data_IF_295935843563
#
_entry.id   IF_295935843563
#
_cell.length_a   1.000
_cell.length_b   1.000
_cell.length_c   1.000
_cell.angle_alpha   90.00
_cell.angle_beta   90.00
_cell.angle_gamma   90.00
#
_symmetry.space_group_name_H-M   'P 1'
#
loop_
_entity.id
_entity.type
_entity.pdbx_description
1 polymer ?
#
# COMPACT_ATOMS: atom_id res chain seq x y z
N UNK A 1 60.82 10.25 -0.39
CA UNK A 1 60.58 9.31 1.26
C UNK A 1 58.79 9.25 0.43
N UNK A 2 58.56 10.83 0.51
CA UNK A 2 56.98 10.87 0.70
C UNK A 2 56.49 10.43 -0.77
N UNK A 3 56.87 10.23 -1.77
CA UNK A 3 56.10 9.79 -2.88
C UNK A 3 55.88 8.12 -2.89
N UNK A 4 57.11 7.51 -2.76
CA UNK A 4 57.07 6.31 -2.16
C UNK A 4 55.74 5.81 -1.52
N UNK A 5 55.43 6.66 -0.19
CA UNK A 5 54.47 6.48 0.51
C UNK A 5 53.06 6.84 0.21
N UNK A 6 53.05 7.42 -0.16
CA UNK A 6 51.84 8.12 -1.59
C UNK A 6 51.15 6.30 -2.18
N UNK A 7 52.56 6.11 -3.30
CA UNK A 7 52.00 5.04 -4.14
C UNK A 7 51.58 3.67 -3.34
N UNK A 8 52.54 3.32 -2.15
CA UNK A 8 51.85 2.04 -1.37
C UNK A 8 50.63 2.17 -0.69
N UNK A 9 49.91 3.56 -0.31
CA UNK A 9 48.76 4.11 0.41
C UNK A 9 47.90 3.72 -0.79
N UNK A 10 48.37 4.31 -2.21
CA UNK A 10 46.96 4.33 -3.11
C UNK A 10 47.20 2.87 -3.82
N UNK A 11 48.15 2.07 -3.75
CA UNK A 11 48.02 0.46 -3.89
C UNK A 11 47.48 0.24 -2.95
N UNK A 12 47.65 -0.12 -1.93
CA UNK A 12 46.47 -0.76 -0.50
C UNK A 12 45.46 -0.07 -0.50
N UNK A 13 45.12 1.06 -1.04
CA UNK A 13 43.74 1.07 -0.98
C UNK A 13 42.83 0.55 -2.51
N UNK A 14 43.51 0.39 -3.38
CA UNK A 14 43.13 -0.25 -4.89
C UNK A 14 43.29 -1.81 -4.33
N UNK A 15 43.90 -2.58 -4.05
CA UNK A 15 43.77 -4.06 -3.17
C UNK A 15 43.13 -4.24 -2.07
N UNK A 16 42.33 -3.12 -1.50
CA UNK A 16 41.06 -3.50 -0.07
C UNK A 16 40.01 -3.14 -1.11
N UNK A 17 39.93 -2.36 -2.36
CA UNK A 17 38.81 -1.88 -3.10
C UNK A 17 38.56 -3.19 -3.69
N UNK A 18 39.62 -4.07 -4.57
CA UNK A 18 39.13 -5.31 -5.36
C UNK A 18 39.19 -6.29 -4.11
N UNK A 19 39.85 -6.24 -3.33
CA UNK A 19 39.39 -7.33 -2.40
C UNK A 19 37.74 -7.36 -1.99
N UNK A 20 37.01 -5.88 -1.43
CA UNK A 20 35.73 -5.57 -1.43
C UNK A 20 35.59 -6.09 -1.91
N UNK A 21 35.62 -5.77 -3.32
CA UNK A 21 34.70 -5.72 -4.37
C UNK A 21 34.38 -7.24 -4.81
N UNK A 22 35.16 -8.20 -4.90
CA UNK A 22 35.44 -9.85 -5.08
C UNK A 22 34.99 -10.30 -4.36
N UNK A 23 34.91 -9.95 -2.72
CA UNK A 23 34.25 -10.32 -1.68
C UNK A 23 32.75 -10.59 -1.57
N UNK A 24 32.13 -8.88 -2.28
CA UNK A 24 30.70 -8.81 -2.96
C UNK A 24 30.32 -9.69 -3.65
N UNK A 25 31.12 -9.74 -5.54
CA UNK A 25 30.78 -10.54 -5.89
C UNK A 25 30.52 -12.27 -5.62
N UNK A 26 31.32 -12.53 -4.93
CA UNK A 26 31.34 -13.61 -4.17
C UNK A 26 30.22 -14.29 -3.13
N UNK A 27 29.74 -12.87 -2.72
CA UNK A 27 28.59 -13.21 -1.84
C UNK A 27 27.57 -12.91 -2.73
N UNK A 28 27.28 -11.81 -3.89
CA UNK A 28 25.77 -12.03 -4.73
C UNK A 28 25.87 -12.83 -5.86
N UNK A 29 26.60 -13.76 -6.06
CA UNK A 29 26.92 -15.19 -6.76
C UNK A 29 25.77 -15.64 -6.28
N UNK A 30 25.96 -16.34 -5.43
CA UNK A 30 25.36 -16.85 -4.30
C UNK A 30 23.63 -16.86 -4.69
N UNK A 31 23.36 -15.70 -5.36
CA UNK A 31 22.11 -15.52 -5.83
C UNK A 31 21.38 -15.46 -7.19
N UNK A 32 23.03 -15.83 -8.20
CA UNK A 32 22.75 -15.86 -9.63
C UNK A 32 21.57 -16.69 -9.92
N UNK A 33 20.45 -16.83 -10.71
CA UNK A 33 19.50 -17.07 -11.01
C UNK A 33 18.40 -16.37 -12.05
N UNK A 34 17.77 -17.17 -12.29
CA UNK A 34 16.40 -16.63 -12.81
C UNK A 34 15.13 -16.95 -11.99
N UNK A 35 14.18 -16.33 -11.45
CA UNK A 35 13.34 -16.20 -10.17
C UNK A 35 11.87 -15.57 -10.68
N UNK A 36 10.96 -16.70 -10.64
CA UNK A 36 9.66 -16.41 -10.68
C UNK A 36 9.18 -15.96 -9.25
N UNK A 37 8.43 -14.70 -9.21
CA UNK A 37 7.87 -14.41 -7.47
C UNK A 37 6.49 -15.48 -7.52
N UNK A 38 6.28 -16.22 -6.87
CA UNK A 38 5.10 -16.62 -6.79
C UNK A 38 3.69 -16.11 -6.18
N UNK A 39 2.98 -16.04 -7.33
CA UNK A 39 1.80 -15.51 -7.40
C UNK A 39 1.80 -13.67 -7.38
N UNK A 40 2.96 -13.77 -8.73
CA UNK A 40 2.75 -12.13 -8.46
C UNK A 40 2.78 -11.52 -9.77
N UNK A 41 3.00 -12.76 -10.82
CA UNK A 41 3.70 -12.49 -12.62
C UNK A 41 4.82 -11.71 -12.35
N UNK A 42 5.88 -12.34 -11.71
CA UNK A 42 6.97 -11.52 -11.73
C UNK A 42 8.04 -12.21 -12.06
N UNK A 43 9.59 -12.10 -12.94
CA UNK A 43 10.20 -12.90 -12.80
C UNK A 43 11.71 -11.38 -12.77
N UNK A 44 12.84 -12.41 -11.70
CA UNK A 44 13.66 -11.53 -11.24
C UNK A 44 14.66 -12.29 -11.30
N UNK A 45 15.54 -11.56 -12.55
CA UNK A 45 17.07 -12.52 -13.08
C UNK A 45 17.94 -12.03 -12.67
N UNK A 46 18.69 -12.29 -11.06
CA UNK A 46 19.86 -12.14 -10.58
C UNK A 46 20.99 -12.21 -11.30
N UNK A 47 22.24 -11.06 -11.26
CA UNK A 47 23.28 -11.68 -11.98
C UNK A 47 24.23 -10.66 -11.36
N UNK A 48 25.35 -11.22 -10.78
CA UNK A 48 26.66 -10.51 -10.05
C UNK A 48 26.29 -9.40 -9.38
N UNK A 49 24.91 -9.63 -8.64
CA UNK A 49 24.72 -8.17 -7.89
C UNK A 49 23.61 -7.39 -8.50
N UNK A 50 23.70 -7.12 -9.72
CA UNK A 50 22.22 -6.77 -10.81
C UNK A 50 21.50 -7.57 -11.09
N UNK A 51 20.40 -6.70 -11.22
CA UNK A 51 18.72 -7.33 -10.72
C UNK A 51 17.91 -6.61 -11.94
N UNK A 52 17.55 -7.54 -12.38
CA UNK A 52 16.32 -7.24 -13.96
C UNK A 52 15.13 -7.86 -13.34
N UNK A 53 13.88 -7.24 -13.64
CA UNK A 53 12.64 -7.75 -13.57
C UNK A 53 12.28 -7.11 -14.60
N UNK A 54 11.32 -8.29 -14.95
CA UNK A 54 9.95 -8.64 -15.83
C UNK A 54 8.69 -8.93 -15.46
N UNK A 55 7.57 -8.51 -16.05
CA UNK A 55 6.51 -8.81 -15.77
C UNK A 55 6.54 -10.02 -16.89
N UNK A 56 6.02 -11.60 -16.29
CA UNK A 56 5.72 -13.16 -16.82
C UNK A 56 4.26 -13.07 -16.49
N UNK A 57 3.76 -14.10 -17.53
CA UNK A 57 2.73 -14.50 -17.79
C UNK A 57 3.15 -16.21 -18.00
N UNK A 58 2.03 -17.20 -18.37
CA UNK A 58 2.56 -18.81 -19.08
C UNK A 58 3.12 -18.11 -20.24
N UNK A 59 2.58 -17.26 -20.93
CA UNK A 59 2.48 -17.31 -22.58
C UNK A 59 3.84 -15.77 -23.15
N UNK A 60 3.36 -14.96 -21.90
CA UNK A 60 4.04 -13.85 -22.43
C UNK A 60 5.12 -12.79 -21.19
N UNK A 61 5.99 -12.09 -21.71
CA UNK A 61 7.19 -11.89 -20.72
C UNK A 61 6.69 -10.29 -21.11
N UNK A 62 7.48 -9.02 -20.33
CA UNK A 62 8.27 -7.96 -20.63
C UNK A 62 8.84 -7.34 -19.75
N UNK A 63 9.64 -6.56 -19.86
CA UNK A 63 10.82 -5.42 -19.50
C UNK A 63 9.93 -4.78 -18.17
N UNK A 64 10.12 -4.96 -17.13
CA UNK A 64 9.96 -3.58 -16.21
C UNK A 64 11.03 -3.17 -15.40
N UNK A 65 11.71 -2.16 -16.26
CA UNK A 65 12.92 -1.35 -16.14
C UNK A 65 13.05 -0.11 -14.55
N UNK A 66 11.64 -0.09 -14.29
CA UNK A 66 11.14 0.65 -13.19
C UNK A 66 11.48 -0.09 -12.32
N UNK A 67 11.34 -1.66 -11.92
CA UNK A 67 11.93 -2.36 -10.75
C UNK A 67 13.28 -3.08 -10.95
N UNK A 68 13.85 -3.00 -11.98
CA UNK A 68 15.18 -3.04 -11.84
C UNK A 68 16.01 -2.58 -10.65
N UNK A 69 16.70 -3.01 -10.42
CA UNK A 69 17.70 -2.95 -9.16
C UNK A 69 19.11 -3.54 -8.65
N UNK A 70 19.68 -3.59 -7.72
CA UNK A 70 21.17 -4.22 -6.94
C UNK A 70 20.94 -4.66 -5.72
N UNK A 71 21.89 -5.41 -5.48
CA UNK A 71 21.47 -6.46 -3.97
C UNK A 71 22.93 -5.89 -3.57
N UNK A 72 22.57 -5.29 -2.51
CA UNK A 72 23.88 -5.20 -1.25
C UNK A 72 23.88 -6.13 0.02
N UNK A 73 24.95 -7.07 -0.28
CA UNK A 73 24.99 -8.38 0.90
C UNK A 73 23.79 -9.14 0.39
N UNK A 74 23.11 -9.40 1.34
CA UNK A 74 21.72 -9.97 1.04
C UNK A 74 20.09 -8.76 0.91
N UNK A 75 20.68 -7.55 1.02
CA UNK A 75 19.73 -6.50 0.99
C UNK A 75 19.21 -6.08 -0.98
N UNK A 76 18.40 -6.62 -1.59
CA UNK A 76 17.74 -5.86 -2.79
C UNK A 76 16.97 -4.49 -2.54
N UNK A 77 17.66 -3.65 -3.64
CA UNK A 77 17.20 -2.42 -3.61
C UNK A 77 16.91 -2.01 -4.87
N UNK A 78 15.49 -1.88 -4.99
CA UNK A 78 14.80 -2.22 -6.31
C UNK A 78 13.42 -1.41 -6.47
N UNK A 79 12.57 -0.97 -7.51
CA UNK A 79 11.85 -0.12 -7.47
C UNK A 79 10.58 -0.91 -6.98
N UNK A 80 10.97 -2.48 -6.41
CA UNK A 80 9.86 -3.13 -6.09
C UNK A 80 9.90 -2.77 -3.94
N UNK A 81 11.05 -1.94 -3.70
CA UNK A 81 11.60 -1.85 -2.75
C UNK A 81 12.50 -2.16 -2.44
N UNK A 82 12.72 -1.99 -0.62
CA UNK A 82 13.83 -2.63 0.03
C UNK A 82 13.64 -3.79 0.69
N UNK A 83 13.95 -4.69 -0.25
CA UNK A 83 13.96 -6.20 0.46
C UNK A 83 15.33 -7.26 1.06
N UNK A 84 14.84 -7.89 1.97
CA UNK A 84 15.88 -8.65 2.03
C UNK A 84 15.60 -10.08 1.44
N UNK A 85 16.84 -10.69 1.33
CA UNK A 85 17.03 -11.89 0.34
C UNK A 85 16.87 -13.33 1.94
N UNK A 86 17.17 -14.23 1.93
CA UNK A 86 17.09 -15.13 2.75
C UNK A 86 16.69 -16.71 2.20
N UNK A 87 18.22 -17.38 2.11
CA UNK A 87 18.35 -18.60 1.39
C UNK A 87 17.78 -19.38 2.68
N UNK A 88 16.29 -20.40 2.59
CA UNK A 88 15.86 -21.23 3.31
C UNK A 88 16.26 -22.60 2.38
N UNK A 89 15.86 -23.64 3.35
CA UNK A 89 15.95 -25.39 2.79
C UNK A 89 14.96 -25.10 1.82
N UNK A 90 13.76 -24.84 1.63
CA UNK A 90 12.50 -24.53 1.05
C UNK A 90 12.74 -23.66 -0.69
N UNK A 91 14.18 -22.96 -0.30
CA UNK A 91 14.53 -22.15 -1.34
C UNK A 91 14.69 -20.32 -1.40
N UNK A 92 14.68 -19.89 -2.06
CA UNK A 92 15.20 -18.27 -1.87
C UNK A 92 13.93 -17.80 -1.10
N UNK A 93 13.79 -16.42 -0.81
CA UNK A 93 12.76 -15.93 0.01
C UNK A 93 13.50 -14.20 -0.23
N UNK A 94 12.29 -13.52 -0.84
CA UNK A 94 12.24 -12.05 -0.30
C UNK A 94 11.55 -11.43 0.53
N UNK A 95 12.08 -10.32 1.54
CA UNK A 95 11.20 -10.39 2.87
C UNK A 95 11.01 -9.03 2.86
N UNK A 96 9.70 -8.37 2.72
CA UNK A 96 9.39 -7.21 2.98
C UNK A 96 9.05 -6.57 4.46
N UNK A 97 10.69 -6.14 5.74
CA UNK A 97 11.01 -5.96 6.63
C UNK A 97 9.89 -5.59 7.22
N UNK A 98 9.18 -4.55 6.46
CA UNK A 98 8.50 -2.76 6.80
C UNK A 98 6.96 -3.93 7.03
N UNK A 99 6.44 -4.06 5.95
CA UNK A 99 4.77 -4.98 5.20
C UNK A 99 4.83 -6.07 6.32
N UNK A 100 6.40 -7.11 6.66
CA UNK A 100 6.53 -8.30 7.17
C UNK A 100 5.90 -9.39 6.09
N UNK A 101 5.76 -8.92 5.03
CA UNK A 101 5.76 -10.19 3.78
C UNK A 101 6.51 -10.80 3.23
N UNK A 102 6.69 -12.06 3.07
CA UNK A 102 7.38 -12.99 2.42
C UNK A 102 6.83 -13.42 1.09
N UNK A 103 7.54 -13.09 0.14
CA UNK A 103 7.84 -13.55 -1.31
C UNK A 103 8.26 -15.06 -1.68
N UNK A 104 8.03 -15.86 -1.92
CA UNK A 104 8.54 -17.09 -2.06
C UNK A 104 9.24 -16.82 -3.74
N UNK A 105 10.62 -17.30 -4.28
CA UNK A 105 10.99 -17.36 -5.52
C UNK A 105 11.91 -18.53 -5.83
N UNK A 106 10.60 -18.96 -6.47
CA UNK A 106 10.88 -20.17 -7.23
C UNK A 106 12.08 -19.96 -8.31
N UNK A 107 13.24 -20.63 -8.56
CA UNK A 107 13.98 -20.73 -9.32
C UNK A 107 13.73 -21.44 -10.69
N UNK A 108 14.19 -21.04 -11.49
CA UNK A 108 13.54 -20.95 -13.06
C UNK A 108 15.00 -21.40 -13.58
N UNK A 109 14.91 -21.97 -14.59
CA UNK A 109 15.68 -22.58 -15.68
C UNK A 109 16.36 -21.33 -16.57
N UNK A 110 17.38 -21.23 -17.59
CA UNK A 110 17.58 -19.74 -18.19
C UNK A 110 17.05 -19.83 -19.35
N UNK A 111 16.30 -20.64 -19.74
CA UNK A 111 15.63 -20.40 -20.86
C UNK A 111 14.43 -19.85 -20.54
N UNK A 112 13.40 -20.17 -19.47
CA UNK A 112 12.30 -19.53 -19.22
C UNK A 112 11.52 -18.31 -19.83
N UNK A 113 12.39 -16.99 -19.94
CA UNK A 113 11.78 -16.41 -20.09
C UNK A 113 11.99 -16.32 -21.88
N UNK A 114 12.72 -17.08 -22.52
CA UNK A 114 12.65 -17.71 -23.75
C UNK A 114 11.74 -18.13 -24.48
N UNK A 115 10.91 -19.33 -23.24
CA UNK A 115 10.04 -20.32 -24.20
C UNK A 115 9.01 -19.23 -23.97
N UNK A 116 8.37 -17.81 -23.68
CA UNK A 116 7.79 -16.79 -23.75
C UNK A 116 8.08 -16.15 -25.14
N UNK A 117 6.29 -15.68 -25.38
CA UNK A 117 7.00 -14.40 -26.32
C UNK A 117 6.98 -13.34 -25.78
N UNK A 118 8.18 -11.93 -25.84
CA UNK A 118 8.05 -10.79 -25.55
C UNK A 118 7.06 -9.73 -26.00
N UNK A 119 6.60 -9.12 -25.36
CA UNK A 119 5.65 -7.92 -25.33
C UNK A 119 6.70 -7.01 -25.91
N UNK A 120 5.83 -5.74 -26.76
CA UNK A 120 6.68 -4.87 -27.32
C UNK A 120 5.73 -3.91 -27.84
N UNK A 121 6.23 -2.40 -27.70
CA UNK A 121 5.23 -1.32 -27.78
C UNK A 121 4.93 -1.67 -29.60
N UNK A 122 3.54 -1.64 -30.47
CA UNK A 122 3.14 -1.57 -31.37
C UNK A 122 2.78 -3.36 -31.04
N UNK A 123 2.49 -4.32 -30.62
CA UNK A 123 2.03 -5.14 -30.61
C UNK A 123 0.68 -5.69 -29.58
N UNK A 124 -0.43 -4.72 -30.00
CA UNK A 124 -1.49 -4.48 -29.06
C UNK A 124 -2.01 -5.97 -29.24
N UNK A 125 -2.25 -7.07 -29.85
CA UNK A 125 -2.99 -8.13 -29.63
C UNK A 125 -1.71 -8.75 -28.38
N UNK A 126 -1.08 -9.51 -28.57
CA UNK A 126 0.24 -9.76 -27.36
C UNK A 126 -0.37 -9.10 -26.01
N UNK A 127 -0.34 -7.60 -26.37
CA UNK A 127 -0.75 -6.38 -24.84
C UNK A 127 -1.93 -6.82 -24.58
N UNK A 128 -3.09 -7.08 -25.32
CA UNK A 128 -3.99 -7.42 -24.51
C UNK A 128 -4.20 -8.56 -24.16
N UNK A 129 -3.51 -10.14 -24.55
CA UNK A 129 -3.59 -11.08 -24.27
C UNK A 129 -2.83 -11.39 -22.84
N UNK A 130 -1.57 -10.72 -23.22
CA UNK A 130 -0.89 -10.75 -21.67
C UNK A 130 -1.30 -10.31 -20.86
N UNK A 131 -2.43 -8.67 -20.94
CA UNK A 131 -3.10 -8.35 -20.35
C UNK A 131 -4.17 -9.19 -19.22
N UNK A 132 -4.54 -10.26 -20.25
CA UNK A 132 -5.59 -10.93 -19.81
C UNK A 132 -4.91 -12.00 -19.04
N UNK A 133 -4.23 -12.68 -19.20
CA UNK A 133 -3.26 -13.55 -18.68
C UNK A 133 -2.69 -13.22 -16.80
N UNK A 134 -2.59 -11.79 -16.87
CA UNK A 134 -2.10 -11.64 -15.64
C UNK A 134 -3.10 -11.54 -14.70
N UNK A 135 -4.39 -11.14 -15.39
CA UNK A 135 -5.96 -10.80 -14.46
C UNK A 135 -6.14 -12.81 -13.73
N UNK A 136 -6.32 -13.49 -15.31
CA UNK A 136 -6.61 -14.97 -14.69
C UNK A 136 -5.67 -15.63 -14.11
N UNK A 137 -4.25 -15.24 -13.93
CA UNK A 137 -3.38 -15.94 -13.35
C UNK A 137 -3.18 -15.69 -11.86
N UNK A 138 -3.27 -14.35 -11.61
CA UNK A 138 -3.34 -13.41 -9.96
C UNK A 138 -4.41 -12.94 -10.12
N UNK A 139 -5.67 -12.70 -10.63
CA UNK A 139 -6.23 -11.84 -9.56
C UNK A 139 -7.53 -12.99 -9.05
N UNK A 140 -7.69 -12.26 -7.53
CA UNK A 140 -8.29 -13.33 -6.13
C UNK A 140 -9.71 -12.81 -6.90
N UNK A 141 -10.35 -12.58 -7.51
CA UNK A 141 -11.59 -12.11 -6.40
C UNK A 141 -13.08 -12.15 -7.77
N UNK A 142 -12.59 -12.92 -8.56
CA UNK A 142 -13.60 -13.32 -9.76
C UNK A 142 -15.20 -13.41 -8.93
N UNK A 143 -14.90 -14.58 -8.61
CA UNK A 143 -16.41 -14.81 -7.64
C UNK A 143 -16.80 -14.35 -6.54
N UNK A 144 -15.86 -13.21 -5.74
CA UNK A 144 -16.89 -12.31 -4.89
C UNK A 144 -17.27 -11.56 -5.99
N UNK A 145 -16.69 -10.62 -7.00
CA UNK A 145 -17.88 -9.69 -7.99
C UNK A 145 -18.98 -10.41 -9.02
N UNK A 146 -18.93 -11.30 -9.32
CA UNK A 146 -19.53 -12.41 -10.05
C UNK A 146 -19.13 -12.23 -11.97
N UNK A 147 -17.96 -11.60 -11.69
CA UNK A 147 -17.07 -11.65 -12.85
C UNK A 147 -16.90 -12.79 -13.71
N UNK A 148 -16.86 -13.08 -14.57
CA UNK A 148 -16.20 -14.13 -15.77
C UNK A 148 -14.91 -13.62 -16.46
N UNK A 149 -13.64 -13.17 -16.25
CA UNK A 149 -13.47 -12.80 -17.33
C UNK A 149 -12.33 -13.03 -18.62
N UNK A 150 -12.43 -14.87 -17.87
CA UNK A 150 -12.41 -15.77 -19.53
C UNK A 150 -13.45 -15.67 -20.21
N UNK A 151 -15.16 -15.28 -20.32
CA UNK A 151 -15.70 -15.33 -20.83
C UNK A 151 -15.70 -13.96 -21.50
N UNK A 152 -15.34 -12.59 -20.68
CA UNK A 152 -15.11 -11.42 -21.33
C UNK A 152 -14.07 -11.27 -22.40
N UNK A 153 -13.12 -11.73 -21.94
CA UNK A 153 -11.82 -12.10 -22.80
C UNK A 153 -12.20 -12.65 -24.33
N UNK A 154 -12.92 -13.95 -24.05
CA UNK A 154 -13.09 -14.64 -25.50
C UNK A 154 -14.26 -13.70 -26.84
N UNK A 155 -14.95 -13.11 -25.59
CA UNK A 155 -15.86 -12.06 -26.57
C UNK A 155 -15.38 -10.95 -26.95
N UNK A 156 -14.25 -10.52 -26.63
CA UNK A 156 -13.50 -9.30 -26.75
C UNK A 156 -11.97 -9.70 -27.71
N UNK A 157 -11.59 -10.74 -27.79
CA UNK A 157 -10.58 -11.06 -28.06
C UNK A 157 -9.99 -10.93 -29.98
N UNK A 158 -10.97 -10.95 -30.41
CA UNK A 158 -11.80 -10.95 -31.45
C UNK A 158 -11.47 -9.36 -32.57
N UNK A 159 -11.56 -8.65 -31.27
CA UNK A 159 -11.94 -6.97 -31.60
C UNK A 159 -10.62 -6.69 -31.71
N UNK A 160 -9.56 -7.08 -31.15
CA UNK A 160 -8.52 -6.78 -31.26
C UNK A 160 -7.24 -7.32 -32.40
N UNK A 161 -6.70 -6.83 -32.89
CA UNK A 161 -6.01 -7.36 -34.06
C UNK A 161 -4.96 -6.75 -34.75
N UNK A 162 -4.18 -6.40 -35.23
CA UNK A 162 -2.11 -5.71 -35.65
C UNK A 162 -2.78 -4.51 -35.99
N UNK A 163 -4.36 -3.91 -36.40
CA UNK A 163 -4.76 -2.26 -36.31
C UNK A 163 -4.94 -1.55 -35.65
N UNK A 164 -5.47 -2.30 -34.35
CA UNK A 164 -6.22 -2.26 -33.22
C UNK A 164 -5.18 -0.97 -32.83
N UNK A 165 -5.83 0.55 -32.82
CA UNK A 165 -4.94 1.47 -32.56
C UNK A 165 -4.60 1.43 -30.37
N UNK A 166 -3.74 2.26 -29.73
CA UNK A 166 -3.57 2.63 -28.38
C UNK A 166 -5.06 2.59 -28.05
N UNK A 167 -5.81 3.59 -28.38
CA UNK A 167 -6.98 4.31 -27.79
C UNK A 167 -8.33 3.11 -27.72
N UNK A 168 -7.81 2.70 -28.58
CA UNK A 168 -8.78 1.03 -28.79
C UNK A 168 -8.45 0.20 -28.08
N UNK A 169 -6.92 -0.16 -27.81
CA UNK A 169 -6.88 -1.38 -26.67
C UNK A 169 -6.95 -0.94 -25.40
N UNK A 170 -7.05 0.31 -24.98
CA UNK A 170 -7.29 1.14 -23.82
C UNK A 170 -8.82 0.74 -23.37
N UNK A 171 -9.66 1.02 -24.32
CA UNK A 171 -11.00 0.76 -24.35
C UNK A 171 -11.45 -0.60 -24.15
N UNK A 172 -10.71 -1.50 -25.04
CA UNK A 172 -10.78 -3.47 -24.51
C UNK A 172 -10.23 -3.62 -22.89
N UNK A 173 -9.24 -3.40 -22.68
CA UNK A 173 -8.61 -3.55 -21.29
C UNK A 173 -9.93 -2.99 -20.34
N UNK A 174 -10.40 -1.83 -20.60
CA UNK A 174 -11.33 -1.29 -19.67
C UNK A 174 -12.24 -2.26 -19.42
N UNK A 175 -13.27 -2.37 -20.65
CA UNK A 175 -14.19 -3.42 -20.93
C UNK A 175 -13.93 -4.96 -20.37
N UNK A 176 -12.78 -5.40 -20.14
CA UNK A 176 -12.86 -6.67 -20.04
C UNK A 176 -12.83 -6.86 -18.69
N UNK A 177 -12.31 -5.32 -17.82
CA UNK A 177 -12.53 -5.27 -15.85
C UNK A 177 -13.30 -5.23 -15.55
N UNK A 178 -14.44 -4.13 -15.61
CA UNK A 178 -15.06 -3.39 -15.32
C UNK A 178 -16.23 -4.04 -14.42
N UNK A 179 -16.91 -5.37 -14.69
CA UNK A 179 -17.44 -6.33 -13.97
C UNK A 179 -16.61 -6.63 -12.64
N UNK A 180 -15.32 -6.63 -12.17
CA UNK A 180 -14.81 -6.67 -11.28
C UNK A 180 -15.55 -5.87 -10.21
N UNK A 181 -15.61 -4.49 -10.86
CA UNK A 181 -16.28 -3.65 -9.34
C UNK A 181 -15.00 -3.50 -8.14
N UNK A 182 -13.91 -3.62 -8.69
CA UNK A 182 -12.65 -3.35 -7.36
C UNK A 182 -11.73 -1.99 -7.45
N UNK A 183 -11.74 -1.45 -6.40
CA UNK A 183 -11.62 -0.19 -6.24
C UNK A 183 -9.97 0.18 -6.58
N UNK A 184 -9.04 -1.59 -6.26
CA UNK A 184 -7.77 -1.82 -6.80
C UNK A 184 -7.49 -1.91 -8.41
N UNK A 185 -8.74 -2.06 -9.18
CA UNK A 185 -8.41 -2.38 -10.22
C UNK A 185 -8.88 -1.15 -10.97
N UNK A 186 -7.36 -0.55 -11.54
CA UNK A 186 -6.87 0.82 -11.69
C UNK A 186 -6.39 0.27 -13.23
N UNK A 187 -6.50 1.24 -14.58
CA UNK A 187 -6.22 1.39 -15.50
C UNK A 187 -5.59 2.99 -15.64
N UNK A 188 -4.37 3.43 -16.55
CA UNK A 188 -3.74 4.24 -17.08
C UNK A 188 -3.56 4.30 -18.19
N UNK A 189 -3.90 5.19 -18.82
CA UNK A 189 -3.27 5.42 -20.19
C UNK A 189 -3.09 6.68 -20.65
N UNK A 190 -1.97 7.33 -20.63
CA UNK A 190 -1.53 9.23 -21.08
C UNK A 190 -2.15 9.75 -19.66
N UNK A 191 -3.51 10.83 -19.90
CA UNK A 191 -4.08 11.15 -18.88
C UNK A 191 -5.47 10.49 -18.39
N UNK A 192 -5.65 9.58 -18.99
CA UNK A 192 -6.84 8.97 -18.81
C UNK A 192 -6.43 8.03 -18.08
N UNK A 193 -7.35 8.06 -16.56
CA UNK A 193 -7.56 7.17 -15.33
C UNK A 193 -8.88 6.21 -15.62
N UNK A 194 -8.80 5.15 -15.54
CA UNK A 194 -9.84 3.99 -15.16
C UNK A 194 -10.16 3.48 -14.25
N UNK A 195 -10.93 3.28 -13.14
CA UNK A 195 -11.32 2.70 -11.83
C UNK A 195 -12.55 1.61 -12.34
N UNK A 196 -12.42 0.36 -11.51
CA UNK A 196 -13.58 -0.55 -11.82
C UNK A 196 -14.86 -0.30 -11.03
N UNK A 197 -14.39 0.21 -9.56
CA UNK A 197 -15.25 0.34 -8.75
C UNK A 197 -15.93 1.89 -8.54
N UNK A 198 -17.23 2.45 -8.33
CA UNK A 198 -17.13 3.72 -7.43
C UNK A 198 -17.42 3.53 -6.19
N UNK A 199 -16.38 3.97 -5.22
CA UNK A 199 -16.38 3.87 -4.20
C UNK A 199 -16.32 5.12 -2.85
N UNK A 200 -16.31 6.40 -3.71
CA UNK A 200 -17.02 7.50 -3.13
C UNK A 200 -17.77 7.74 -2.54
N UNK A 201 -17.79 8.61 -1.22
CA UNK A 201 -18.97 8.95 -0.85
C UNK A 201 -19.79 9.60 -1.74
N UNK A 202 -21.09 9.91 -1.74
CA UNK A 202 -22.08 10.52 -2.43
C UNK A 202 -22.08 11.98 -2.45
N UNK A 203 -21.43 12.23 -1.03
CA UNK A 203 -21.52 13.81 -0.43
C UNK A 203 -20.39 14.51 -1.29
N UNK A 204 -19.39 13.65 -1.87
CA UNK A 204 -17.68 13.79 -2.31
C UNK A 204 -18.20 14.14 -4.07
N UNK A 205 -19.22 15.40 -4.14
CA UNK A 205 -19.22 15.84 -6.12
C UNK A 205 -18.45 16.34 -6.04
N UNK A 206 -17.01 17.29 -5.74
CA UNK A 206 -16.58 17.81 -5.76
C UNK A 206 -15.05 18.08 -5.16
N UNK A 207 -14.01 18.82 -5.13
CA UNK A 207 -12.99 18.63 -4.57
C UNK A 207 -13.29 19.90 -3.40
N UNK A 208 -14.03 21.22 -3.63
CA UNK A 208 -14.75 21.85 -2.65
C UNK A 208 -15.48 21.53 -1.59
N UNK A 209 -15.90 20.51 -1.58
CA UNK A 209 -16.40 20.04 -0.58
C UNK A 209 -15.33 19.29 0.89
N UNK A 210 -14.43 18.75 0.12
CA UNK A 210 -13.33 18.22 0.39
C UNK A 210 -12.95 19.70 1.52
N UNK A 211 -12.32 20.30 0.83
CA UNK A 211 -11.56 21.14 0.85
C UNK A 211 -12.46 22.64 2.43
N UNK A 212 -13.98 22.04 1.99
CA UNK A 212 -15.17 22.78 3.40
C UNK A 212 -14.64 22.11 4.41
N UNK A 213 -14.62 20.66 4.70
CA UNK A 213 -14.57 20.28 5.60
C UNK A 213 -13.26 20.25 6.34
N UNK A 214 -12.35 19.98 5.35
CA UNK A 214 -10.72 19.87 6.07
C UNK A 214 -11.04 21.58 6.98
N UNK A 215 -11.14 22.09 6.16
CA UNK A 215 -11.19 24.16 6.89
C UNK A 215 -12.26 24.24 7.99
N UNK A 216 -13.38 23.19 8.00
CA UNK A 216 -14.00 23.44 9.22
C UNK A 216 -13.28 23.00 10.57
N UNK A 217 -12.76 21.66 9.81
CA UNK A 217 -11.77 20.61 11.20
C UNK A 217 -10.80 21.66 11.51
N UNK A 218 -9.97 22.29 11.01
CA UNK A 218 -8.93 23.09 10.40
C UNK A 218 -8.73 24.39 11.38
N UNK A 219 -10.27 25.07 10.90
CA UNK A 219 -10.22 26.52 11.35
C UNK A 219 -11.19 26.44 12.59
N UNK A 220 -12.06 25.66 13.21
CA UNK A 220 -12.69 25.76 14.50
C UNK A 220 -12.37 24.67 15.22
N UNK A 221 -12.49 23.53 14.94
CA UNK A 221 -12.03 22.43 16.06
C UNK A 221 -10.55 21.92 16.33
N UNK A 222 -9.50 22.25 15.46
CA UNK A 222 -8.54 22.19 15.81
C UNK A 222 -7.63 23.69 16.57
N UNK A 223 -7.08 23.52 17.12
CA UNK A 223 -6.05 24.36 18.18
C UNK A 223 -4.68 23.97 18.55
N UNK A 224 -3.79 24.47 18.52
CA UNK A 224 -2.24 24.51 18.26
C UNK A 224 -1.39 23.51 17.32
N UNK A 225 -2.48 24.08 15.84
CA UNK A 225 -2.51 22.70 15.17
C UNK A 225 -0.65 22.78 14.00
N UNK A 226 -0.61 21.79 13.86
CA UNK A 226 0.97 21.58 13.25
C UNK A 226 0.58 20.81 12.00
N UNK A 227 1.67 20.55 10.99
CA UNK A 227 1.62 19.92 9.96
C UNK A 227 3.12 19.44 9.78
N UNK A 228 2.96 17.80 9.32
CA UNK A 228 4.16 17.45 8.86
C UNK A 228 3.68 17.22 7.60
N UNK A 229 4.66 18.17 6.48
CA UNK A 229 4.25 18.05 5.10
C UNK A 229 4.53 16.84 4.36
N UNK A 230 5.70 16.32 5.10
CA UNK A 230 6.90 14.92 4.22
C UNK A 230 5.96 13.58 4.08
N UNK A 231 4.95 13.39 5.49
CA UNK A 231 4.45 12.49 5.67
C UNK A 231 2.67 13.09 5.62
N UNK A 232 1.99 13.61 4.87
CA UNK A 232 0.90 14.70 5.34
C UNK A 232 -0.10 14.00 6.88
N UNK A 233 1.06 13.95 7.74
CA UNK A 233 -0.13 14.40 8.99
C UNK A 233 -0.16 15.55 10.01
N UNK A 234 -1.35 15.42 10.09
CA UNK A 234 -1.12 17.19 10.84
C UNK A 234 -2.24 16.80 12.10
N UNK A 235 -1.84 17.29 13.32
CA UNK A 235 -2.29 17.38 14.49
C UNK A 235 -2.32 18.40 15.35
N UNK A 236 -3.53 18.73 16.50
CA UNK A 236 -3.52 19.52 17.40
C UNK A 236 -4.44 19.01 18.36
N UNK A 237 -5.31 20.22 19.19
CA UNK A 237 -6.00 19.04 20.30
C UNK A 237 -7.42 19.90 19.91
N UNK A 238 -8.70 19.43 20.14
CA UNK A 238 -9.87 19.71 20.18
C UNK A 238 -10.40 20.29 21.57
N UNK A 239 -9.79 19.37 22.69
CA UNK A 239 -10.22 20.58 24.12
C UNK A 239 -9.05 20.22 25.22
N UNK A 240 -8.76 20.54 26.22
CA UNK A 240 -7.49 20.50 27.03
C UNK A 240 -7.14 18.79 27.06
N UNK A 241 -7.99 18.18 26.42
CA UNK A 241 -8.33 16.41 27.31
C UNK A 241 -8.23 15.84 26.25
N UNK A 242 -8.46 16.42 24.95
CA UNK A 242 -8.79 15.46 23.66
C UNK A 242 -8.00 15.89 22.26
N UNK A 243 -6.92 14.83 21.82
CA UNK A 243 -5.56 15.49 20.61
C UNK A 243 -6.69 15.13 19.47
N UNK A 244 -6.23 15.79 18.30
CA UNK A 244 -6.62 15.40 16.82
C UNK A 244 -5.42 14.97 16.44
N UNK A 245 -5.57 13.75 15.36
CA UNK A 245 -4.37 13.69 14.26
C UNK A 245 -5.14 13.26 13.36
N UNK A 246 -5.03 13.98 12.17
CA UNK A 246 -5.38 13.76 10.84
C UNK A 246 -4.27 13.02 10.09
N UNK A 247 -4.64 11.89 9.20
CA UNK A 247 -3.45 11.79 8.24
C UNK A 247 -4.01 11.09 6.95
N UNK A 248 -3.60 12.13 6.13
CA UNK A 248 -4.21 11.46 4.46
C UNK A 248 -3.81 10.84 3.55
N UNK A 249 -2.34 10.36 4.29
CA UNK A 249 -1.86 9.17 3.21
C UNK A 249 -1.05 8.09 4.54
N UNK A 250 -1.13 6.93 4.09
CA UNK A 250 -0.42 5.91 5.45
C UNK A 250 1.31 5.90 4.63
N UNK A 251 1.88 6.80 5.45
CA UNK A 251 2.83 6.79 4.77
C UNK A 251 3.52 7.41 3.63
N UNK A 252 4.83 7.51 3.47
CA UNK A 252 5.61 7.89 1.52
C UNK A 252 6.26 7.31 1.03
N UNK A 253 5.76 7.42 -0.23
CA UNK A 253 6.59 6.80 -1.42
C UNK A 253 8.45 6.78 -1.26
N UNK A 254 9.14 5.72 -0.21
CA UNK A 254 10.24 5.71 -0.43
C UNK A 254 10.85 4.59 0.47
N UNK A 255 12.57 4.59 -0.46
CA UNK A 255 13.01 3.34 0.84
C UNK A 255 12.29 3.20 2.21
N UNK A 256 12.25 3.94 3.00
CA UNK A 256 11.56 4.02 4.52
C UNK A 256 10.56 4.43 4.54
N UNK A 257 9.53 3.64 3.80
CA UNK A 257 7.83 4.13 3.96
C UNK A 257 7.81 4.61 5.28
N UNK A 258 8.41 4.58 6.28
CA UNK A 258 7.65 5.22 7.67
C UNK A 258 8.41 5.56 8.51
N UNK A 259 9.74 6.22 7.90
CA UNK A 259 10.30 7.18 8.71
C UNK A 259 10.07 8.47 8.80
N UNK A 260 9.36 9.52 8.31
CA UNK A 260 8.46 10.96 8.61
C UNK A 260 7.35 10.52 9.55
N UNK A 261 6.49 9.44 9.06
CA UNK A 261 5.72 8.97 9.85
C UNK A 261 6.11 8.79 11.60
N UNK A 262 6.87 8.00 11.26
CA UNK A 262 7.10 7.55 12.96
C UNK A 262 7.94 9.02 13.77
N UNK A 263 8.59 9.60 12.56
CA UNK A 263 9.14 10.64 13.26
C UNK A 263 7.73 11.99 13.82
N UNK A 264 7.06 12.30 12.71
CA UNK A 264 5.90 12.87 13.26
C UNK A 264 4.80 12.60 14.42
N UNK A 265 4.54 10.94 14.24
CA UNK A 265 3.90 10.58 15.87
C UNK A 265 4.83 10.60 16.95
N UNK A 266 6.13 10.03 16.98
CA UNK A 266 7.07 10.76 18.53
C UNK A 266 7.24 11.70 19.21
N UNK A 267 7.00 12.69 18.20
CA UNK A 267 6.53 13.79 18.76
C UNK A 267 4.98 14.20 18.85
N UNK A 268 3.99 13.47 18.43
CA UNK A 268 2.55 13.94 18.80
C UNK A 268 2.36 13.11 20.18
N UNK A 269 3.05 11.76 20.25
CA UNK A 269 2.60 11.09 21.60
C UNK A 269 3.18 11.79 22.61
N UNK A 270 4.34 12.16 22.33
CA UNK A 270 5.10 13.36 23.51
C UNK A 270 4.26 14.10 23.72
N UNK A 271 3.82 14.87 22.73
CA UNK A 271 3.05 16.50 22.92
C UNK A 271 1.79 15.91 23.90
N UNK A 272 1.11 14.56 23.43
CA UNK A 272 -0.09 13.89 23.82
C UNK A 272 -0.27 13.69 25.54
N UNK A 273 1.26 13.02 25.89
CA UNK A 273 1.65 12.53 27.18
C UNK A 273 1.79 13.68 28.20
N UNK A 274 2.82 14.43 27.16
CA UNK A 274 2.72 15.42 28.63
C UNK A 274 1.68 16.42 29.09
N UNK A 275 1.26 16.82 28.13
CA UNK A 275 -0.10 17.39 27.93
C UNK A 275 -1.41 17.05 28.59
N UNK A 276 -1.69 15.56 28.81
CA UNK A 276 -1.74 14.64 29.98
C UNK A 276 -3.59 14.25 28.83
N UNK A 277 -3.64 14.46 27.42
CA UNK A 277 -4.52 14.20 26.78
C UNK A 277 -4.80 12.47 27.20
N UNK A 278 -6.19 12.15 27.10
CA UNK A 278 -6.89 11.50 27.57
C UNK A 278 -7.49 10.37 26.22
N UNK A 279 -7.61 10.83 25.32
CA UNK A 279 -8.43 10.83 24.32
C UNK A 279 -7.75 10.81 22.74
N UNK A 280 -7.93 10.77 21.82
CA UNK A 280 -6.94 10.99 20.79
C UNK A 280 -8.19 10.65 19.62
N UNK A 281 -8.74 11.69 18.42
CA UNK A 281 -9.77 11.83 17.46
C UNK A 281 -8.42 11.54 16.22
N UNK A 282 -8.59 10.05 15.27
CA UNK A 282 -8.13 10.02 14.59
C UNK A 282 -8.86 10.21 13.10
N UNK A 283 -8.30 11.38 12.24
CA UNK A 283 -9.02 11.53 10.83
C UNK A 283 -8.97 10.76 9.93
N UNK A 284 -9.48 9.87 9.10
CA UNK A 284 -9.47 9.03 8.16
C UNK A 284 -10.65 9.31 7.82
N UNK A 285 -11.09 9.69 7.46
CA UNK A 285 -12.67 10.50 6.24
C UNK A 285 -12.15 10.70 4.90
N UNK A 286 -10.73 11.19 4.73
CA UNK A 286 -10.18 11.09 3.54
C UNK A 286 -9.35 10.88 3.22
N UNK A 287 -8.53 9.56 3.88
CA UNK A 287 -7.61 8.85 3.35
C UNK A 287 -7.70 8.15 2.27
N UNK A 288 -6.76 7.78 1.49
CA UNK A 288 -6.67 7.01 0.55
C UNK A 288 -6.17 5.41 0.67
N UNK A 289 -5.55 5.08 1.70
CA UNK A 289 -4.73 4.68 1.75
C UNK A 289 -3.47 4.70 2.00
N UNK A 290 -2.15 3.71 1.78
CA UNK A 290 -0.58 3.79 1.32
C UNK A 290 -0.37 2.67 1.39
N UNK A 291 0.77 2.49 2.25
CA UNK A 291 1.51 1.51 2.85
C UNK A 291 1.30 0.86 3.88
N UNK A 292 0.90 -0.37 4.00
CA UNK A 292 0.56 -1.22 5.41
C UNK A 292 1.73 -1.17 6.12
N UNK A 293 3.11 -1.26 6.08
CA UNK A 293 4.10 -0.91 6.43
C UNK A 293 3.71 0.21 8.03
N UNK A 294 3.13 1.73 7.06
CA UNK A 294 2.54 2.73 7.68
C UNK A 294 1.27 2.41 8.84
N UNK A 295 0.55 1.86 8.46
CA UNK A 295 -0.33 1.51 9.30
C UNK A 295 0.04 -0.04 10.38
N UNK A 296 0.36 -0.49 10.26
CA UNK A 296 1.09 -1.29 11.69
C UNK A 296 2.08 -0.65 12.50
N UNK A 297 2.80 0.71 11.91
CA UNK A 297 3.64 1.55 12.54
C UNK A 297 2.75 2.18 13.64
N UNK A 298 1.59 2.85 12.93
CA UNK A 298 0.94 3.61 13.46
C UNK A 298 0.06 2.93 14.80
N UNK A 299 -0.48 1.92 14.45
CA UNK A 299 -1.16 1.42 15.16
C UNK A 299 -0.25 0.70 16.68
N UNK A 300 0.75 0.75 16.55
CA UNK A 300 2.23 0.60 17.31
C UNK A 300 2.49 1.41 18.18
N UNK A 301 1.71 2.80 18.40
CA UNK A 301 1.53 3.65 19.03
C UNK A 301 0.46 3.50 20.46
N UNK A 302 -0.42 2.37 20.02
CA UNK A 302 -1.73 2.22 21.01
C UNK A 302 -1.82 0.76 21.71
N UNK A 303 -0.79 0.41 21.84
CA UNK A 303 -0.16 -0.73 22.22
C UNK A 303 1.25 -0.77 22.88
N UNK A 304 1.27 -2.06 24.02
CA UNK A 304 2.77 -2.38 24.87
C UNK A 304 2.88 -3.40 24.80
N UNK A 305 2.51 -4.36 23.84
CA UNK A 305 2.35 -5.65 23.34
C UNK A 305 2.67 -6.04 21.88
N UNK A 306 3.28 -6.87 21.18
CA UNK A 306 2.76 -7.33 20.07
C UNK A 306 1.50 -7.98 20.10
N UNK A 307 0.81 -8.32 19.22
CA UNK A 307 -0.25 -9.01 18.78
C UNK A 307 -0.57 -9.12 17.21
N UNK A 308 -1.27 -9.98 16.83
CA UNK A 308 -1.55 -10.34 15.46
C UNK A 308 -3.13 -9.18 14.92
N UNK A 309 -2.16 -8.46 13.77
CA UNK A 309 -3.16 -7.78 13.54
C UNK A 309 -4.45 -8.61 12.33
N UNK A 310 -3.69 -9.17 11.49
CA UNK A 310 -4.58 -9.72 10.23
C UNK A 310 -3.62 -10.34 9.52
N UNK A 311 -4.06 -11.30 8.48
CA UNK A 311 -3.46 -12.31 7.33
C UNK A 311 -3.45 -12.03 6.50
N UNK A 312 -1.75 -12.36 5.27
CA UNK A 312 -2.41 -12.51 3.64
C UNK A 312 -2.53 -13.53 3.48
N UNK A 313 -2.69 -13.78 2.11
CA UNK A 313 -2.81 -15.20 1.54
C UNK A 313 -2.22 -14.64 0.02
N UNK A 314 -1.54 -14.50 -0.57
CA UNK A 314 -1.26 -14.92 -2.13
C UNK A 314 -1.92 -15.62 -3.23
N UNK A 315 -2.91 -15.70 -3.99
CA UNK A 315 -4.03 -15.94 -4.53
C UNK A 315 -2.69 -16.39 -6.20
N UNK A 316 -2.50 -17.40 -6.77
CA UNK A 316 -1.99 -17.41 -8.12
C UNK A 316 -2.33 -19.19 -8.32
N UNK A 317 -3.57 -18.68 -10.13
CA UNK A 317 -3.50 -20.02 -10.61
C UNK A 317 -4.49 -20.84 -10.09
N UNK A 318 -5.81 -20.09 -9.21
CA UNK A 318 -6.96 -20.64 -8.52
C UNK A 318 -6.48 -21.25 -6.96
N UNK A 319 -5.42 -21.08 -6.62
CA UNK A 319 -4.96 -21.70 -5.20
C UNK A 319 -4.27 -20.39 -4.19
N UNK A 320 -4.89 -20.11 -3.17
CA UNK A 320 -4.33 -19.36 -1.91
C UNK A 320 -3.00 -19.89 -1.40
N UNK A 321 -2.18 -19.30 -1.11
CA UNK A 321 -1.12 -19.67 -0.05
C UNK A 321 -1.53 -19.98 1.22
N UNK A 322 -0.47 -20.52 1.52
CA UNK A 322 -0.65 -20.57 3.38
C UNK A 322 -1.06 -19.27 3.54
N UNK A 323 -1.71 -18.95 5.15
CA UNK A 323 -1.38 -17.53 5.45
C UNK A 323 -0.20 -16.87 6.36
N UNK A 324 0.06 -15.99 6.03
CA UNK A 324 1.28 -15.20 6.81
C UNK A 324 0.39 -14.34 7.44
N UNK A 325 1.27 -14.70 8.93
CA UNK A 325 0.36 -13.97 10.30
C UNK A 325 1.15 -11.97 10.29
N UNK A 326 0.93 -11.21 9.85
CA UNK A 326 1.11 -9.68 10.23
C UNK A 326 1.00 -9.52 11.48
N UNK A 327 1.99 -8.33 12.36
CA UNK A 327 1.69 -8.52 13.90
C UNK A 327 1.98 -6.53 13.98
N UNK A 328 0.88 -5.86 14.62
CA UNK A 328 1.35 -4.88 15.31
C UNK A 328 2.47 -4.78 15.99
N UNK A 329 4.06 -4.46 16.28
CA UNK A 329 4.50 -4.49 17.21
C UNK A 329 4.45 -2.61 18.01
N UNK A 330 4.83 -3.04 19.58
CA UNK A 330 4.78 -1.64 20.13
C UNK A 330 5.93 -0.53 19.51
N UNK A 331 5.55 0.44 19.57
CA UNK A 331 6.24 1.63 19.35
C UNK A 331 7.11 1.97 20.84
N UNK A 332 8.14 2.72 20.49
CA UNK A 332 9.14 3.79 21.33
C UNK A 332 7.89 4.07 22.80
N UNK A 333 7.02 5.11 21.79
CA UNK A 333 6.37 5.74 22.78
C UNK A 333 5.03 4.74 22.69
N UNK A 334 3.67 5.39 23.64
CA UNK A 334 2.60 4.32 24.06
C UNK A 334 1.95 5.30 24.18
N UNK A 335 0.42 5.56 23.64
CA UNK A 335 -0.36 6.36 23.99
C UNK A 335 -1.38 5.35 24.74
N UNK A 336 -1.88 5.59 26.07
CA UNK A 336 -2.95 4.87 26.99
C UNK A 336 -4.28 5.60 27.00
N UNK A 337 -4.84 6.17 26.31
CA UNK A 337 -6.04 6.75 25.82
C UNK A 337 -7.24 6.32 24.58
N UNK A 338 -7.65 6.51 25.37
CA UNK A 338 -9.36 6.24 24.48
C UNK A 338 -9.25 6.87 22.87
N UNK A 339 -9.74 6.06 21.59
CA UNK A 339 -9.57 6.09 20.50
C UNK A 339 -10.16 6.51 19.72
N UNK A 340 -10.76 7.41 19.34
CA UNK A 340 -12.24 7.85 18.43
C UNK A 340 -11.53 7.92 16.94
N UNK A 341 -11.96 6.74 15.82
CA UNK A 341 -11.52 6.85 14.23
C UNK A 341 -12.81 7.61 13.38
N UNK A 342 -12.40 8.34 12.76
CA UNK A 342 -13.29 9.18 11.62
C UNK A 342 -13.48 8.50 10.44
N UNK A 343 -14.66 7.87 9.99
CA UNK A 343 -14.33 6.95 8.52
C UNK A 343 -15.48 7.46 7.69
N UNK A 344 -15.25 7.30 6.52
CA UNK A 344 -16.12 7.18 5.14
C UNK A 344 -15.79 6.29 4.44
N UNK A 345 -16.76 6.09 2.77
CA UNK A 345 -16.46 5.51 2.18
C UNK A 345 -15.45 6.03 1.11
N UNK A 346 -14.72 6.94 1.54
CA UNK A 346 -13.54 7.45 0.68
C UNK A 346 -12.39 6.77 1.70
N UNK A 347 -12.20 6.33 3.07
CA UNK A 347 -11.59 5.39 4.19
C UNK A 347 -11.22 4.11 3.12
N UNK A 348 -9.98 3.44 2.28
CA UNK A 348 -10.05 2.65 1.44
C UNK A 348 -8.50 2.20 1.72
N UNK A 349 -7.85 0.92 1.26
CA UNK A 349 -6.21 0.08 1.95
C UNK A 349 -5.82 0.19 2.62
N UNK A 350 -4.96 0.62 3.12
CA UNK A 350 -4.09 0.89 4.33
C UNK A 350 -4.39 1.31 5.04
N UNK A 351 -5.48 2.60 4.96
CA UNK A 351 -6.30 2.92 6.08
C UNK A 351 -7.48 1.92 7.20
N UNK A 352 -7.99 1.11 6.51
CA UNK A 352 -8.80 -0.16 6.60
C UNK A 352 -7.78 -1.32 7.38
N UNK A 353 -6.78 -1.44 6.96
CA UNK A 353 -5.69 -2.16 7.55
C UNK A 353 -5.16 -1.87 8.36
N UNK A 354 -5.09 -0.20 8.83
CA UNK A 354 -4.90 0.78 10.34
C UNK A 354 -6.24 0.18 10.94
N UNK A 355 -7.17 0.10 10.75
CA UNK A 355 -8.57 0.34 11.47
C UNK A 355 -9.01 -1.25 11.53
N UNK A 356 -8.55 -2.19 10.68
CA UNK A 356 -8.54 -3.35 11.64
C UNK A 356 -7.41 -3.70 12.92
N UNK A 357 -6.15 -3.43 12.35
CA UNK A 357 -5.51 -3.30 13.31
C UNK A 357 -5.56 -2.63 14.83
N UNK A 358 -6.14 -1.53 14.75
CA UNK A 358 -6.54 -0.90 16.13
C UNK A 358 -7.78 -2.12 16.83
N UNK A 359 -8.58 -2.76 16.18
CA UNK A 359 -9.95 -3.32 16.51
C UNK A 359 -9.38 -4.32 16.82
N UNK A 360 -8.27 -4.92 16.21
CA UNK A 360 -7.64 -6.35 16.63
C UNK A 360 -6.75 -6.46 18.10
N UNK A 361 -6.88 -5.28 18.36
CA UNK A 361 -5.73 -4.90 19.66
C UNK A 361 -6.47 -5.62 21.23
N UNK A 362 -6.16 -6.45 21.69
CA UNK A 362 -7.07 -6.63 22.76
C UNK A 362 -7.04 -6.06 23.98
N UNK A 363 -6.48 -4.85 24.46
CA UNK A 363 -6.24 -3.82 24.81
C UNK A 363 -6.68 -2.47 24.61
N UNK A 364 -6.95 -2.41 23.19
CA UNK A 364 -7.76 -1.30 22.55
C UNK A 364 -9.04 -0.60 22.70
N UNK A 365 -9.12 0.87 23.21
CA UNK A 365 -10.10 1.78 23.59
C UNK A 365 -10.38 2.21 22.06
N UNK A 366 -10.98 1.34 21.40
CA UNK A 366 -11.33 1.74 20.32
C UNK A 366 -12.94 2.49 19.67
N UNK A 367 -13.04 3.41 18.87
CA UNK A 367 -14.45 3.36 18.37
C UNK A 367 -14.72 4.21 17.51
N UNK A 368 -15.24 4.03 16.27
CA UNK A 368 -15.67 4.29 15.14
C UNK A 368 -16.61 4.89 15.06
N UNK A 369 -16.62 6.00 14.45
CA UNK A 369 -17.45 6.53 14.33
C UNK A 369 -17.47 7.14 12.60
N UNK A 370 -18.63 7.64 12.02
CA UNK A 370 -18.75 8.07 10.39
C UNK A 370 -19.90 6.92 9.48
N UNK A 371 -19.18 6.67 9.10
CA UNK A 371 -19.68 5.84 7.84
C UNK A 371 -18.70 4.38 7.38
N UNK A 372 -19.71 3.39 6.67
CA UNK A 372 -18.68 2.58 6.90
C UNK A 372 -17.73 2.76 5.66
N UNK A 373 -16.39 2.08 5.72
CA UNK A 373 -15.10 2.22 4.99
C UNK A 373 -15.47 1.45 3.43
N UNK A 374 -14.54 1.74 2.23
CA UNK A 374 -15.14 1.17 1.13
C UNK A 374 -14.85 -0.49 1.14
N UNK A 375 -13.77 -1.22 1.63
CA UNK A 375 -14.15 -2.69 1.60
C UNK A 375 -12.92 -3.03 0.79
N UNK A 376 -11.87 -2.38 0.26
CA UNK A 376 -11.09 -2.94 -0.75
C UNK A 376 -10.02 -3.22 0.23
N UNK A 377 -9.26 -4.40 0.37
CA UNK A 377 -8.26 -4.49 1.23
C UNK A 377 -6.91 -5.27 0.59
N UNK A 378 -7.04 -5.68 -0.53
CA UNK A 378 -6.07 -6.32 -0.99
C UNK A 378 -5.07 -5.24 -1.15
N UNK A 379 -3.69 -5.43 -1.50
CA UNK A 379 -2.80 -4.56 -1.84
C UNK A 379 -2.83 -4.72 -3.72
N UNK A 380 -2.61 -3.31 -4.00
CA UNK A 380 -2.83 -3.03 -5.74
C UNK A 380 -1.49 -3.96 -6.59
N UNK A 381 -1.65 -4.71 -6.98
CA UNK A 381 -0.32 -5.19 -7.73
C UNK A 381 -0.12 -4.68 -9.08
N UNK A 382 0.80 -3.63 -8.67
CA UNK A 382 0.71 -2.67 -10.40
C UNK A 382 1.67 -3.44 -11.28
N UNK A 383 1.43 -3.55 -12.32
CA UNK A 383 1.57 -3.85 -13.41
C UNK A 383 1.94 -2.48 -14.71
N UNK A 384 2.70 -2.97 -15.63
CA UNK A 384 2.50 -2.13 -16.84
C UNK A 384 2.86 -2.73 -17.99
N UNK A 385 1.82 -2.71 -19.14
CA UNK A 385 2.61 -3.12 -20.83
C UNK A 385 3.28 -1.41 -21.14
N UNK A 386 4.19 -2.18 -22.64
CA UNK A 386 5.14 -1.32 -23.66
C UNK A 386 4.04 -0.44 -23.94
N UNK A 387 3.91 0.52 -24.35
CA UNK A 387 3.40 1.85 -25.08
C UNK A 387 2.43 2.28 -23.83
N UNK A 388 3.15 2.40 -22.32
CA UNK A 388 2.60 3.53 -21.69
C UNK A 388 1.54 3.24 -20.63
N UNK A 389 0.95 2.06 -20.88
CA UNK A 389 -0.05 1.59 -20.37
C UNK A 389 0.50 0.73 -18.92
N UNK A 390 -0.42 1.26 -18.12
CA UNK A 390 -0.03 0.89 -16.56
C UNK A 390 -1.65 0.39 -16.32
N UNK A 391 -1.68 -0.61 -14.93
CA UNK A 391 -2.84 -1.17 -14.54
C UNK A 391 -2.68 -1.81 -12.85
N UNK A 392 -3.39 -1.55 -12.12
CA UNK A 392 -3.40 -2.50 -10.97
C UNK A 392 -4.24 -3.95 -10.62
N UNK A 393 -4.24 -4.74 -9.88
CA UNK A 393 -5.24 -5.82 -9.98
C UNK A 393 -5.16 -6.44 -8.33
N UNK A 394 -6.11 -7.00 -7.43
CA UNK A 394 -5.88 -7.27 -6.33
C UNK A 394 -5.57 -9.09 -6.33
N UNK A 395 -4.59 -9.45 -6.08
CA UNK A 395 -3.82 -10.54 -6.00
C UNK A 395 -3.49 -11.62 -4.89
N UNK A 396 -4.25 -10.45 -3.21
CA UNK A 396 -4.00 -10.63 -2.43
C UNK A 396 -5.25 -11.30 -1.32
N UNK A 397 -5.29 -12.24 -0.57
CA UNK A 397 -6.87 -12.10 0.50
C UNK A 397 -6.07 -11.89 1.63
N UNK A 398 -6.94 -10.76 2.66
CA UNK A 398 -6.70 -10.21 3.74
C UNK A 398 -7.47 -10.95 4.20
N UNK A 399 -7.17 -11.50 6.09
CA UNK A 399 -7.66 -12.42 6.49
C UNK A 399 -7.75 -11.66 7.49
N UNK A 400 -9.06 -11.39 8.67
CA UNK A 400 -8.62 -10.82 9.83
C UNK A 400 -8.02 -11.77 11.08
N UNK A 401 -7.88 -10.83 12.13
CA UNK A 401 -7.07 -11.47 13.36
C UNK A 401 -8.08 -12.78 13.91
N UNK A 402 -9.28 -13.13 13.57
CA UNK A 402 -10.11 -14.03 13.78
C UNK A 402 -10.25 -15.25 12.65
N UNK A 403 -9.35 -14.27 11.45
CA UNK A 403 -9.39 -15.70 10.02
C UNK A 403 -10.85 -15.32 9.23
N UNK A 404 -11.53 -14.22 9.44
CA UNK A 404 -13.13 -13.73 8.56
C UNK A 404 -12.11 -13.18 6.96
N UNK A 405 -12.24 -13.46 5.98
CA UNK A 405 -12.14 -12.76 4.67
C UNK A 405 -12.53 -11.31 4.85
N UNK A 406 -11.74 -10.05 4.38
CA UNK A 406 -12.01 -8.80 4.70
C UNK A 406 -12.22 -8.25 3.20
N UNK A 407 -11.84 -8.61 2.27
CA UNK A 407 -12.25 -8.28 0.95
C UNK A 407 -13.72 -7.64 0.41
N UNK A 408 -14.33 -6.70 0.12
CA UNK A 408 -15.48 -6.60 -0.14
C UNK A 408 -16.11 -6.53 0.93
N UNK A 409 -15.83 -6.41 2.08
CA UNK A 409 -16.26 -5.78 3.58
C UNK A 409 -15.57 -4.75 3.85
N UNK A 410 -16.31 -3.51 4.09
CA UNK A 410 -16.07 -2.27 5.03
C UNK A 410 -16.27 -2.50 6.16
N UNK A 411 -15.71 -2.04 6.83
CA UNK A 411 -15.91 -1.61 8.68
C UNK A 411 -16.99 -0.65 8.84
N UNK A 412 -17.96 -1.54 9.14
CA UNK A 412 -18.97 -0.57 9.93
C UNK A 412 -18.74 0.27 11.23
N UNK A 413 -19.10 1.37 11.45
CA UNK A 413 -19.07 2.05 12.22
C UNK A 413 -19.45 1.64 13.58
N UNK A 414 -19.03 1.76 14.67
CA UNK A 414 -19.77 1.90 16.01
C UNK A 414 -21.03 3.08 15.97
N UNK A 415 -20.73 4.12 15.35
CA UNK A 415 -21.39 5.20 15.62
C UNK A 415 -21.87 5.76 14.40
N UNK A 416 -22.69 5.41 13.94
CA UNK A 416 -23.22 5.98 12.18
C UNK A 416 -23.56 7.71 12.50
N UNK A 417 -22.69 8.06 11.98
CA UNK A 417 -22.75 9.61 12.00
C UNK A 417 -22.23 10.24 10.48
N UNK A 418 -23.33 10.62 9.33
CA UNK A 418 -22.76 10.48 7.76
C UNK A 418 -22.12 12.04 7.60
N UNK A 419 -21.06 12.46 7.16
CA UNK A 419 -21.00 13.41 6.73
C UNK A 419 -21.96 14.47 6.54
N UNK A 420 -22.28 15.84 7.05
CA UNK A 420 -23.54 16.49 5.97
C UNK A 420 -22.64 17.92 5.78
N UNK A 421 -22.54 17.96 4.57
CA UNK A 421 -22.33 19.26 3.97
C UNK A 421 -22.68 20.32 4.27
N UNK A 422 -24.02 20.58 4.53
CA UNK A 422 -25.12 21.68 5.34
C UNK A 422 -24.44 22.08 6.54
N UNK A 423 -24.21 21.27 7.59
CA UNK A 423 -23.12 21.19 8.87
C UNK A 423 -22.28 21.57 8.52
N UNK A 424 -21.09 21.15 7.66
CA UNK A 424 -20.18 21.91 7.61
C UNK A 424 -20.06 23.40 6.85
N UNK A 425 -20.71 23.74 5.50
CA UNK A 425 -21.24 25.12 5.38
C UNK A 425 -21.72 25.79 6.80
N UNK A 426 -22.32 25.63 7.31
CA UNK A 426 -22.79 26.11 8.92
C UNK A 426 -21.69 26.21 9.98
N UNK A 427 -20.52 25.95 9.56
CA UNK A 427 -19.06 25.50 10.39
C UNK A 427 -19.00 24.81 11.02
N UNK A 428 -19.68 23.61 11.22
CA UNK A 428 -20.03 22.07 11.97
C UNK A 428 -19.66 21.17 11.68
N UNK A 429 -19.48 20.31 12.34
CA UNK A 429 -18.85 18.88 11.94
C UNK A 429 -19.50 17.83 13.37
N UNK A 430 -20.60 17.52 13.00
CA UNK A 430 -21.30 16.43 13.61
C UNK A 430 -21.12 15.32 14.37
N UNK A 431 -20.12 14.91 13.85
CA UNK A 431 -18.95 13.69 14.49
C UNK A 431 -18.05 14.25 15.29
N UNK A 432 -17.36 14.91 14.77
CA UNK A 432 -16.77 15.95 16.37
C UNK A 432 -17.43 16.37 17.44
N UNK A 433 -18.49 16.64 17.05
CA UNK A 433 -19.71 17.71 18.07
C UNK A 433 -20.04 16.34 18.72
N UNK A 434 -20.28 15.26 18.44
CA UNK A 434 -20.63 14.01 18.84
C UNK A 434 -19.59 13.74 20.06
N UNK A 435 -18.58 13.29 19.32
CA UNK A 435 -17.21 12.95 19.80
C UNK A 435 -16.99 13.90 21.37
N UNK A 436 -16.64 15.06 21.59
CA UNK A 436 -16.53 15.95 22.04
C UNK A 436 -17.66 15.85 23.46
N UNK A 437 -18.95 15.64 22.80
CA UNK A 437 -19.97 15.53 24.18
C UNK A 437 -19.47 14.17 25.10
N UNK A 438 -19.49 13.02 23.57
CA UNK A 438 -18.79 12.53 24.70
C UNK A 438 -17.67 11.79 25.69
N UNK A 439 -17.00 12.51 25.14
CA UNK A 439 -16.36 12.81 26.31
C UNK A 439 -15.83 13.70 27.32
N UNK A 440 -17.22 14.75 27.57
CA UNK A 440 -17.75 15.33 28.27
C UNK A 440 -16.36 16.24 28.27
N UNK A 441 -16.31 16.24 27.37
CA UNK A 441 -14.94 17.83 27.19
C UNK A 441 -16.11 18.78 26.19
N UNK A 442 -15.85 20.59 26.68
CA UNK A 442 -16.44 21.68 26.12
C UNK A 442 -15.66 21.89 24.94
N UNK A 443 -16.05 21.58 23.45
CA UNK A 443 -15.37 21.88 22.66
C UNK A 443 -14.68 23.78 22.71
N UNK A 444 -13.73 24.26 22.06
CA UNK A 444 -12.84 25.29 22.82
C UNK A 444 -13.18 26.16 21.37
N UNK A 445 -14.30 26.10 20.83
CA UNK A 445 -15.16 26.85 19.58
C UNK A 445 -14.47 27.92 19.31
N UNK A 446 -13.74 28.34 18.67
CA UNK A 446 -12.81 29.92 18.57
C UNK A 446 -14.52 30.89 17.88
N UNK A 447 -14.38 31.58 18.71
CA UNK A 447 -15.36 32.55 18.08
C UNK A 447 -15.03 33.01 16.81
N UNK A 448 -15.78 33.46 15.86
CA UNK A 448 -15.26 33.91 14.52
C UNK A 448 -15.50 35.40 15.28
N UNK A 449 -14.01 36.08 14.89
CA UNK A 449 -14.27 37.40 15.53
C UNK A 449 -14.90 38.94 14.50
#
# INVERSE_FOLDING_TARGET
MKKKKAIVVILSLIVLIVLSAGACLLIHSRYNGVYAVEGYGLCILMQNGSVKVYEVTDDYYSAEPGFDGLLLIDMLYSGLGKMKLVQTDEGLQMIDVGAQVTYRLLRKDALFLKDRTEVKEGMPVEAFAMFYQMYDENYAFESLYGADLTAKYEELKSRVNLKTTDAELFERMKELVTDLKDGHVELTFGDEVFCAAEYRPEWITDNEQLSLLSGVIIGRYAKNYTKFDDCLIRYGMLSEDVGLIIIHNMGTESLDKTKSTRAAMDQIVREFNDAGISSVVIELRFNGGGFDEASLLLAGYFTESPYLAYRKQVYCNGVFSEPQDIYVKPGKLFFDGDVYVLTSGYTISAAETFIRAMLANPNGRVTVVGEKTAGFYSDALERSLPGGYTYSLSNERYLSHTGEILEGKGIEPDVRIPVCVDAARAGRDDALDYILKSTGSIAIIRREE
#
